data_IF_550818300078
#
_entry.id   IF_550818300078
#
_cell.length_a   1.000
_cell.length_b   1.000
_cell.length_c   1.000
_cell.angle_alpha   90.00
_cell.angle_beta   90.00
_cell.angle_gamma   90.00
#
_symmetry.space_group_name_H-M   'P 1'
#
loop_
_entity.id
_entity.type
_entity.pdbx_description
1 polymer ?
#
# COMPACT_ATOMS: atom_id res chain seq x y z
N UNK A 1 53.94 -18.73 14.93
CA UNK A 1 52.48 -19.59 15.28
C UNK A 1 51.44 -18.30 15.18
N UNK A 2 52.00 -17.70 16.50
CA UNK A 2 50.64 -16.63 16.69
C UNK A 2 49.54 -15.56 15.22
N UNK A 3 50.72 -15.43 14.28
CA UNK A 3 50.19 -15.00 13.12
C UNK A 3 49.17 -16.08 12.40
N UNK A 4 49.66 -16.87 12.66
CA UNK A 4 48.68 -18.03 11.58
C UNK A 4 47.08 -18.35 12.36
N UNK A 5 47.67 -18.15 13.91
CA UNK A 5 45.99 -18.43 14.88
C UNK A 5 45.25 -17.37 14.58
N UNK A 6 45.58 -16.01 14.46
CA UNK A 6 44.86 -14.56 13.95
C UNK A 6 44.21 -14.86 12.68
N UNK A 7 45.04 -14.95 11.85
CA UNK A 7 44.55 -15.55 10.24
C UNK A 7 43.50 -16.28 9.97
N UNK A 8 43.59 -17.19 11.33
CA UNK A 8 42.26 -18.56 11.04
C UNK A 8 40.91 -18.03 12.11
N UNK A 9 41.46 -17.73 12.86
CA UNK A 9 40.33 -17.06 13.95
C UNK A 9 39.34 -15.60 12.60
N UNK A 10 40.23 -14.97 12.04
CA UNK A 10 39.94 -13.62 11.79
C UNK A 10 38.93 -14.61 10.90
N UNK A 11 39.16 -15.81 9.67
CA UNK A 11 38.54 -16.21 8.41
C UNK A 11 37.23 -16.56 9.11
N UNK A 12 37.66 -17.49 10.29
CA UNK A 12 35.98 -17.89 10.56
C UNK A 12 35.22 -17.35 11.29
N UNK A 13 35.41 -15.76 11.93
CA UNK A 13 34.68 -14.74 11.91
C UNK A 13 34.10 -14.13 11.10
N UNK A 14 34.49 -13.88 9.90
CA UNK A 14 34.05 -13.71 8.63
C UNK A 14 33.02 -14.54 7.67
N UNK A 15 32.98 -16.09 7.87
CA UNK A 15 32.39 -17.36 7.59
C UNK A 15 31.26 -16.76 8.56
N UNK A 16 31.40 -16.90 9.59
CA UNK A 16 30.32 -16.91 10.58
C UNK A 16 29.33 -15.50 10.36
N UNK A 17 29.84 -14.47 9.77
CA UNK A 17 28.83 -13.14 9.74
C UNK A 17 28.16 -13.19 8.69
N UNK A 18 28.92 -14.00 7.73
CA UNK A 18 28.52 -14.19 6.40
C UNK A 18 27.26 -14.96 6.08
N UNK A 19 27.72 -16.27 6.91
CA UNK A 19 26.52 -16.76 7.18
C UNK A 19 25.25 -16.57 8.06
N UNK A 20 25.59 -16.02 9.16
CA UNK A 20 24.38 -15.30 9.91
C UNK A 20 23.25 -14.35 8.59
N UNK A 21 23.89 -13.72 8.10
CA UNK A 21 23.44 -12.53 6.93
C UNK A 21 23.02 -13.17 6.10
N UNK A 22 23.31 -14.55 5.46
CA UNK A 22 22.60 -14.71 4.66
C UNK A 22 21.54 -16.08 5.41
N UNK A 23 21.35 -16.64 6.27
CA UNK A 23 20.52 -17.53 7.10
C UNK A 23 19.80 -16.10 7.50
N UNK A 24 19.75 -15.05 8.11
CA UNK A 24 18.77 -13.57 8.35
C UNK A 24 18.10 -13.43 6.96
N UNK A 25 18.66 -13.45 5.64
CA UNK A 25 17.92 -12.96 4.66
C UNK A 25 16.94 -13.92 3.97
N UNK A 26 17.30 -15.31 4.31
CA UNK A 26 16.50 -16.52 4.11
C UNK A 26 14.91 -16.81 4.54
N UNK A 27 15.65 -16.47 6.31
CA UNK A 27 14.17 -16.16 7.26
C UNK A 27 13.17 -14.95 6.83
N UNK A 28 13.96 -13.87 6.29
CA UNK A 28 12.91 -12.32 6.33
C UNK A 28 12.16 -12.87 5.10
N UNK A 29 12.72 -13.64 3.94
CA UNK A 29 12.29 -14.07 2.90
C UNK A 29 11.07 -14.96 2.83
N UNK A 30 11.03 -15.72 3.67
CA UNK A 30 10.48 -17.04 3.97
C UNK A 30 9.35 -16.23 4.82
N UNK A 31 9.62 -15.75 5.69
CA UNK A 31 8.47 -14.73 6.58
C UNK A 31 7.08 -13.73 5.40
N UNK A 32 7.89 -13.15 4.86
CA UNK A 32 6.98 -12.73 3.71
C UNK A 32 6.45 -13.30 2.83
N UNK A 33 7.13 -14.98 2.24
CA UNK A 33 6.14 -15.79 1.66
C UNK A 33 4.90 -16.00 2.43
N UNK A 34 4.95 -16.25 3.57
CA UNK A 34 4.55 -17.27 4.24
C UNK A 34 2.82 -15.95 4.56
N UNK A 35 3.23 -14.46 5.01
CA UNK A 35 2.70 -13.11 4.95
C UNK A 35 1.32 -13.08 3.75
N UNK A 36 1.80 -13.17 2.55
CA UNK A 36 1.57 -13.18 1.46
C UNK A 36 0.83 -14.20 1.31
N UNK A 37 1.08 -15.29 0.96
CA UNK A 37 0.08 -16.77 1.42
C UNK A 37 -1.09 -16.78 2.38
N UNK A 38 -0.53 -16.00 3.41
CA UNK A 38 -2.11 -15.98 4.39
C UNK A 38 -2.73 -15.10 3.85
N UNK A 39 -2.22 -13.97 3.43
CA UNK A 39 -3.23 -12.61 2.51
C UNK A 39 -4.14 -13.57 1.56
N UNK A 40 -3.48 -14.08 0.79
CA UNK A 40 -4.45 -14.51 -0.87
C UNK A 40 -5.55 -15.58 0.26
N UNK A 41 -5.33 -15.90 1.11
CA UNK A 41 -6.31 -17.25 1.38
C UNK A 41 -7.31 -16.29 2.38
N UNK A 42 -6.58 -15.28 3.00
CA UNK A 42 -7.68 -14.17 3.41
C UNK A 42 -9.16 -13.80 2.40
N UNK A 43 -8.50 -13.37 1.44
CA UNK A 43 -9.12 -12.49 0.20
C UNK A 43 -9.63 -13.87 -0.23
N UNK A 44 -9.45 -14.97 -0.64
CA UNK A 44 -10.25 -15.64 -0.97
C UNK A 44 -11.71 -16.14 -0.20
N UNK A 45 -11.52 -16.58 0.95
CA UNK A 45 -12.58 -16.68 2.15
C UNK A 45 -13.05 -15.43 1.92
N UNK A 46 -13.02 -14.47 2.30
CA UNK A 46 -13.69 -13.12 2.16
C UNK A 46 -14.45 -12.77 0.79
N UNK A 47 -14.49 -13.75 -0.14
CA UNK A 47 -15.02 -13.05 -1.62
C UNK A 47 -14.41 -11.09 -1.91
N UNK A 48 -13.01 -11.59 -1.88
CA UNK A 48 -12.24 -9.82 -2.43
C UNK A 48 -11.35 -10.31 -3.42
N UNK A 49 -11.67 -9.27 -4.38
CA UNK A 49 -10.49 -9.41 -5.47
C UNK A 49 -9.90 -8.19 -4.84
N UNK A 50 -8.24 -8.69 -4.73
CA UNK A 50 -6.54 -7.53 -4.30
C UNK A 50 -6.65 -6.88 -5.72
N UNK A 51 -6.71 -5.94 -5.76
CA UNK A 51 -6.50 -4.72 -7.12
C UNK A 51 -5.39 -4.09 -6.76
N UNK A 52 -4.66 -3.87 -5.78
CA UNK A 52 -3.82 -2.89 -5.36
C UNK A 52 -3.00 -3.64 -3.92
N UNK A 53 -1.74 -4.32 -4.35
CA UNK A 53 -1.20 -5.16 -3.05
C UNK A 53 -0.12 -4.20 -2.77
N UNK A 54 0.10 -3.93 -1.42
CA UNK A 54 1.82 -3.60 -0.80
C UNK A 54 1.75 -4.31 0.37
N UNK A 55 3.46 -5.04 0.38
CA UNK A 55 3.58 -5.93 1.47
C UNK A 55 4.79 -5.33 2.14
N UNK A 56 4.35 -5.05 3.33
CA UNK A 56 5.45 -4.60 4.00
C UNK A 56 6.08 -5.85 5.24
N UNK A 57 7.01 -5.61 6.26
CA UNK A 57 7.92 -6.54 7.08
C UNK A 57 6.72 -7.48 7.51
N UNK A 58 5.71 -7.04 8.23
CA UNK A 58 4.58 -7.28 9.41
C UNK A 58 3.42 -7.61 8.93
N UNK A 59 2.84 -6.73 7.75
CA UNK A 59 1.85 -6.63 7.73
C UNK A 59 1.77 -6.37 5.48
N UNK A 60 0.31 -6.51 5.12
CA UNK A 60 0.21 -6.70 3.95
C UNK A 60 -1.43 -5.22 3.75
N UNK A 61 -1.20 -4.03 2.84
CA UNK A 61 -2.56 -3.50 2.97
C UNK A 61 -2.94 -3.30 1.45
N UNK A 62 -3.97 -3.59 0.91
CA UNK A 62 -4.00 -3.75 -0.08
C UNK A 62 -5.82 -2.94 -0.45
N UNK A 63 -5.78 -2.03 -1.91
CA UNK A 63 -7.12 -1.94 -2.16
C UNK A 63 -7.64 -3.23 -3.13
N UNK A 64 -9.05 -3.72 -2.97
CA UNK A 64 -9.19 -4.72 -2.94
C UNK A 64 -11.04 -4.22 -3.29
N UNK A 65 -11.15 -5.35 -4.05
CA UNK A 65 -13.21 -5.17 -4.48
C UNK A 65 -13.95 -6.58 -4.07
N UNK A 66 -14.93 -6.49 -3.45
CA UNK A 66 -15.58 -7.05 -2.48
C UNK A 66 -16.50 -8.04 -4.21
N UNK A 67 -16.61 -9.05 -4.55
CA UNK A 67 -17.22 -9.54 -5.20
C UNK A 67 -18.80 -9.81 -5.09
N UNK A 68 -19.05 -9.46 -3.80
CA UNK A 68 -20.55 -10.00 -3.37
C UNK A 68 -21.46 -8.67 -3.70
N UNK A 69 -20.70 -7.30 -3.73
CA UNK A 69 -21.59 -6.45 -3.49
C UNK A 69 -21.12 -5.48 -4.50
N UNK A 70 -19.52 -5.40 -4.71
CA UNK A 70 -19.28 -5.03 -5.99
C UNK A 70 -18.70 -3.98 -5.28
N UNK A 71 -18.56 -3.56 -3.67
CA UNK A 71 -18.06 -2.46 -2.99
C UNK A 71 -16.59 -2.29 -3.35
N UNK A 72 -15.66 -1.17 -2.71
CA UNK A 72 -14.44 -0.91 -3.12
C UNK A 72 -14.19 -0.77 -1.48
N UNK A 73 -13.23 -1.27 -1.18
CA UNK A 73 -12.16 -1.51 0.18
C UNK A 73 -10.71 -1.32 0.36
N UNK A 74 -10.32 -1.12 1.48
CA UNK A 74 -9.08 -0.69 1.83
C UNK A 74 -9.02 -1.98 2.98
N UNK A 75 -8.05 -2.17 2.50
CA UNK A 75 -7.73 -4.39 4.11
C UNK A 75 -6.25 -3.43 4.56
N UNK A 76 -6.12 -3.18 5.82
CA UNK A 76 -4.60 -3.64 6.56
C UNK A 76 -4.57 -4.85 7.48
N UNK A 77 -3.81 -5.41 6.47
CA UNK A 77 -3.85 -7.45 6.76
C UNK A 77 -2.87 -7.57 8.17
N UNK A 78 -2.96 -8.13 8.99
CA UNK A 78 -1.97 -8.70 10.21
C UNK A 78 -2.56 -9.98 10.05
N UNK A 79 -1.70 -11.37 9.97
CA UNK A 79 -2.41 -12.88 10.12
C UNK A 79 -3.52 -13.05 11.26
N UNK A 80 -3.64 -12.18 12.40
CA UNK A 80 -4.26 -12.02 13.68
C UNK A 80 -5.47 -11.39 13.72
N UNK A 81 -5.44 -10.01 13.45
CA UNK A 81 -5.80 -9.30 13.01
C UNK A 81 -5.91 -8.19 12.03
N UNK A 82 -7.16 -7.77 11.48
CA UNK A 82 -7.32 -7.12 10.12
C UNK A 82 -7.93 -5.48 10.63
N UNK A 83 -7.80 -4.46 9.66
CA UNK A 83 -9.23 -3.29 9.84
C UNK A 83 -9.21 -3.03 8.22
N UNK A 84 -10.68 -2.76 8.35
CA UNK A 84 -11.07 -2.87 6.63
C UNK A 84 -11.66 -1.30 7.17
N UNK A 85 -12.26 -0.72 5.81
CA UNK A 85 -12.91 0.10 5.23
C UNK A 85 -13.49 -0.15 4.01
N UNK A 86 -14.70 -0.33 3.62
CA UNK A 86 -15.45 -0.09 2.56
C UNK A 86 -16.43 1.08 2.24
N UNK A 87 -16.43 1.33 0.98
CA UNK A 87 -17.58 2.38 0.45
C UNK A 87 -18.26 1.56 -0.66
N UNK A 88 -19.08 1.88 -1.38
CA UNK A 88 -20.14 1.53 -2.54
C UNK A 88 -19.31 2.30 -3.57
N UNK A 89 -18.57 1.25 -4.66
CA UNK A 89 -18.27 1.47 -5.89
C UNK A 89 -19.28 2.77 -6.87
N UNK A 90 -18.24 3.83 -6.78
CA UNK A 90 -18.55 4.80 -6.99
C UNK A 90 -18.27 4.87 -8.98
N UNK A 91 -19.53 5.07 -9.96
CA UNK A 91 -19.01 5.04 -11.04
C UNK A 91 -18.14 6.16 -11.84
N UNK A 92 -17.71 7.20 -11.02
CA UNK A 92 -16.83 7.63 -11.42
C UNK A 92 -15.21 7.86 -10.66
N UNK A 93 -15.85 8.16 -9.43
CA UNK A 93 -14.13 7.84 -8.45
C UNK A 93 -14.78 7.41 -7.79
N UNK A 94 -14.08 6.35 -6.77
CA UNK A 94 -14.00 5.95 -5.76
C UNK A 94 -12.91 6.30 -4.50
N UNK A 95 -13.28 7.45 -3.58
CA UNK A 95 -12.12 7.65 -2.78
C UNK A 95 -12.47 6.71 -1.22
N UNK A 96 -11.55 6.31 -0.77
CA UNK A 96 -11.57 5.75 0.51
C UNK A 96 -10.26 6.38 1.85
N UNK A 97 -10.71 6.93 2.75
CA UNK A 97 -9.90 6.92 3.86
C UNK A 97 -9.70 6.02 4.87
N UNK A 98 -8.97 5.28 5.34
CA UNK A 98 -8.69 4.33 6.58
C UNK A 98 -7.68 4.79 7.53
N UNK A 99 -7.97 4.55 8.97
CA UNK A 99 -7.20 4.71 9.79
C UNK A 99 -7.08 3.53 10.67
N UNK A 100 -5.66 2.83 9.99
CA UNK A 100 -5.30 1.71 9.87
C UNK A 100 -4.80 1.48 11.66
N UNK A 101 -3.94 0.77 12.28
CA UNK A 101 -3.33 -0.08 13.44
C UNK A 101 -1.84 0.57 12.99
N UNK A 102 -0.91 0.02 12.17
CA UNK A 102 -0.06 0.81 11.41
C UNK A 102 0.24 1.85 10.72
N UNK A 103 -0.71 2.18 10.45
CA UNK A 103 -0.53 3.70 9.24
C UNK A 103 -1.98 4.21 8.94
N UNK A 104 -2.20 5.45 8.17
CA UNK A 104 -3.17 5.71 8.29
C UNK A 104 -3.13 5.78 6.74
N UNK A 105 -4.06 5.36 5.76
CA UNK A 105 -4.29 5.16 4.05
C UNK A 105 -5.41 6.28 3.29
N UNK A 106 -4.96 6.93 2.37
CA UNK A 106 -5.96 6.99 1.40
C UNK A 106 -5.61 5.87 -0.07
N UNK A 107 -7.20 5.53 -0.57
CA UNK A 107 -7.20 4.49 -1.90
C UNK A 107 -8.03 5.52 -2.71
N UNK A 108 -8.04 5.48 -3.99
CA UNK A 108 -8.21 6.12 -5.01
C UNK A 108 -8.81 4.99 -5.96
N UNK A 109 -9.90 4.10 -6.53
CA UNK A 109 -10.42 4.04 -7.71
C UNK A 109 -10.89 4.92 -8.70
N UNK A 110 -10.62 5.18 -9.79
CA UNK A 110 -10.79 6.03 -11.02
C UNK A 110 -11.37 4.81 -12.29
N UNK A 111 -12.93 5.46 -12.04
CA UNK A 111 -13.59 4.40 -13.32
C UNK A 111 -14.10 5.25 -14.14
N UNK A 112 -13.46 6.41 -14.28
CA UNK A 112 -13.90 7.30 -15.58
C UNK A 112 -12.64 8.39 -15.15
N UNK A 113 -12.39 8.90 -16.48
CA UNK A 113 -11.30 9.90 -16.90
C UNK A 113 -9.75 9.17 -16.49
N UNK A 114 -9.85 8.17 -15.90
CA UNK A 114 -8.55 7.91 -15.46
C UNK A 114 -7.13 8.34 -16.18
N UNK A 115 -7.15 7.63 -17.54
CA UNK A 115 -6.29 8.27 -18.66
C UNK A 115 -6.04 10.07 -18.74
N UNK A 116 -6.97 10.58 -17.76
CA UNK A 116 -6.89 12.24 -17.49
C UNK A 116 -6.49 12.84 -16.71
N UNK A 117 -6.76 11.72 -15.48
CA UNK A 117 -6.09 12.49 -14.08
C UNK A 117 -4.68 12.79 -13.82
N UNK A 118 -4.37 14.31 -13.67
CA UNK A 118 -2.78 14.55 -13.21
C UNK A 118 -2.40 14.33 -11.80
N UNK A 119 -3.23 14.84 -11.06
CA UNK A 119 -3.42 14.87 -9.58
C UNK A 119 -4.39 15.05 -9.05
N UNK A 120 -4.09 14.78 -7.33
CA UNK A 120 -5.20 14.65 -6.41
C UNK A 120 -4.41 15.32 -5.53
N UNK A 121 -5.67 16.46 -5.15
CA UNK A 121 -5.61 17.65 -4.27
C UNK A 121 -5.79 17.05 -2.88
N UNK A 122 -5.61 17.26 -1.82
CA UNK A 122 -6.46 16.55 -0.50
C UNK A 122 -6.57 17.68 0.06
N UNK A 123 -7.22 18.38 0.66
CA UNK A 123 -7.50 19.02 1.95
C UNK A 123 -7.50 18.98 3.35
N UNK A 124 -6.85 19.27 4.30
CA UNK A 124 -6.81 18.80 5.30
C UNK A 124 -6.83 19.93 6.62
N UNK A 125 -8.21 20.53 6.96
CA UNK A 125 -7.59 21.43 7.87
C UNK A 125 -7.04 22.90 7.14
N UNK A 126 -6.05 23.11 8.04
CA UNK A 126 -5.32 24.48 7.33
C UNK A 126 -4.30 23.87 6.40
N UNK A 127 -4.37 22.53 5.63
CA UNK A 127 -3.11 22.32 4.91
C UNK A 127 -3.21 21.57 3.38
N UNK A 128 -2.83 21.48 2.82
CA UNK A 128 -3.18 21.17 1.40
C UNK A 128 -1.61 20.28 1.18
N UNK A 129 -2.18 18.52 0.72
CA UNK A 129 -1.54 17.73 0.29
C UNK A 129 -1.82 17.77 -1.43
N UNK A 130 -0.86 17.45 -2.15
CA UNK A 130 -1.16 16.80 -4.02
C UNK A 130 -0.33 15.75 -3.56
N UNK A 131 -1.16 14.71 -4.40
CA UNK A 131 -0.65 13.95 -4.61
C UNK A 131 -0.32 13.94 -6.23
N UNK A 132 0.29 13.75 -7.09
CA UNK A 132 0.31 13.22 -8.69
C UNK A 132 0.62 11.81 -9.15
N UNK A 133 -0.70 12.07 -9.54
CA UNK A 133 -1.37 9.90 -9.85
C UNK A 133 -0.51 9.69 -11.40
N UNK A 134 -0.19 10.37 -11.87
CA UNK A 134 0.57 10.38 -13.37
C UNK A 134 1.92 9.28 -12.78
N UNK A 135 1.75 8.57 -12.43
CA UNK A 135 3.00 7.42 -12.23
C UNK A 135 3.11 6.46 -13.46
N UNK A 136 3.86 7.15 -14.25
CA UNK A 136 4.57 6.27 -15.70
C UNK A 136 5.38 5.14 -14.91
N UNK A 137 4.30 4.34 -14.48
CA UNK A 137 5.52 2.81 -14.42
C UNK A 137 5.63 2.43 -15.93
N UNK A 138 6.93 1.74 -16.22
CA UNK A 138 7.21 0.95 -17.27
C UNK A 138 6.51 0.21 -18.42
N UNK A 139 4.74 -0.21 -17.40
CA UNK A 139 4.01 -0.80 -17.63
C UNK A 139 2.26 -0.25 -18.12
N UNK A 140 2.79 0.72 -17.77
CA UNK A 140 1.19 1.74 -18.25
C UNK A 140 0.84 2.39 -17.31
N UNK A 141 -0.30 3.28 -17.97
CA UNK A 141 -1.32 3.91 -16.81
C UNK A 141 -1.95 2.92 -15.54
N UNK A 142 -1.96 3.62 -14.56
CA UNK A 142 -2.60 2.63 -13.12
C UNK A 142 -4.65 3.11 -13.09
N UNK A 143 -5.33 2.55 -13.00
CA UNK A 143 -6.40 3.27 -12.73
C UNK A 143 -6.72 3.22 -11.18
N UNK A 144 -5.91 3.20 -10.00
CA UNK A 144 -5.81 3.35 -9.03
C UNK A 144 -4.84 3.68 -8.25
N UNK A 145 -4.74 3.92 -6.68
CA UNK A 145 -3.05 4.68 -6.44
C UNK A 145 -4.06 4.68 -4.65
N UNK A 146 -2.68 3.58 -4.40
CA UNK A 146 -3.20 3.27 -2.33
C UNK A 146 -1.84 3.83 -2.15
N UNK A 147 -1.80 4.70 -0.64
CA UNK A 147 -0.51 4.66 -0.29
C UNK A 147 -1.24 5.02 1.02
N UNK A 148 0.37 5.38 2.50
CA UNK A 148 0.67 6.09 3.46
C UNK A 148 0.79 7.15 3.67
N UNK A 149 -0.38 7.58 4.31
CA UNK A 149 -0.40 9.22 4.94
C UNK A 149 0.15 9.18 6.34
N UNK A 150 0.51 10.21 6.52
CA UNK A 150 0.75 10.72 7.75
C UNK A 150 -0.08 11.84 8.80
N UNK A 151 -1.17 11.89 8.15
CA UNK A 151 -2.17 12.98 8.79
C UNK A 151 -2.96 12.11 8.77
N UNK A 152 -4.36 12.38 9.86
CA UNK A 152 -5.61 11.95 10.37
C UNK A 152 -6.50 11.78 9.29
N UNK A 153 -6.78 11.00 8.35
CA UNK A 153 -7.94 10.61 7.55
C UNK A 153 -9.11 10.87 7.83
N UNK A 154 -9.60 11.42 9.08
CA UNK A 154 -10.73 12.20 9.57
C UNK A 154 -11.21 13.68 9.63
N UNK A 155 -9.32 13.77 9.19
CA UNK A 155 -9.86 15.67 9.12
C UNK A 155 -9.76 16.19 7.73
N UNK A 156 -9.71 15.22 6.54
CA UNK A 156 -10.00 15.42 5.46
C UNK A 156 -11.43 16.24 5.65
N UNK A 157 -11.37 17.73 4.67
CA UNK A 157 -12.68 18.01 4.20
C UNK A 157 -12.96 18.11 2.99
N UNK A 158 -12.03 18.08 1.98
CA UNK A 158 -12.19 18.68 0.31
C UNK A 158 -10.97 17.49 -0.17
N UNK A 159 -11.58 17.15 -1.16
CA UNK A 159 -10.20 16.40 -2.12
C UNK A 159 -11.24 16.45 -3.25
N UNK A 160 -10.11 17.57 -4.31
CA UNK A 160 -9.75 17.93 -5.68
C UNK A 160 -9.20 17.10 -6.71
N UNK A 161 -10.04 16.99 -7.63
CA UNK A 161 -9.11 16.10 -8.68
C UNK A 161 -8.37 17.28 -10.07
N UNK A 162 -7.54 16.92 -10.52
CA UNK A 162 -7.19 17.62 -11.72
C UNK A 162 -6.80 16.75 -12.70
N UNK A 163 -6.89 17.49 -14.02
CA UNK A 163 -6.58 16.76 -15.06
C UNK A 163 -4.65 17.06 -15.45
N UNK A 164 -4.18 16.74 -16.39
CA UNK A 164 -2.66 16.33 -17.21
C UNK A 164 -2.32 18.08 -16.71
N UNK A 165 -3.02 19.18 -17.51
CA UNK A 165 -3.18 20.71 -17.68
C UNK A 165 -3.31 21.84 -16.14
N UNK A 166 -3.52 20.97 -15.00
CA UNK A 166 -3.68 21.24 -13.38
C UNK A 166 -5.43 22.04 -14.02
N UNK A 167 -6.19 21.50 -15.04
CA UNK A 167 -7.74 22.02 -14.38
C UNK A 167 -8.28 20.93 -13.53
N UNK A 168 -9.36 21.91 -12.57
CA UNK A 168 -10.19 20.81 -12.21
C UNK A 168 -11.41 20.36 -12.73
N UNK A 169 -11.16 19.01 -11.70
CA UNK A 169 -12.18 18.34 -12.52
C UNK A 169 -13.55 17.53 -11.68
N UNK A 170 -13.19 17.71 -10.91
CA UNK A 170 -14.33 17.38 -9.94
C UNK A 170 -13.51 17.48 -8.49
N UNK A 171 -14.70 17.59 -7.58
CA UNK A 171 -14.49 17.93 -6.09
C UNK A 171 -15.32 16.84 -5.14
N UNK A 172 -15.03 16.23 -4.12
CA UNK A 172 -15.44 15.96 -3.22
C UNK A 172 -15.58 16.26 -1.87
N UNK A 173 -16.48 16.75 -0.97
CA UNK A 173 -16.52 17.34 0.06
C UNK A 173 -17.19 16.17 1.18
N UNK A 174 -16.31 16.33 2.45
CA UNK A 174 -16.56 15.74 3.54
C UNK A 174 -16.95 16.46 4.70
#
# INVERSE_FOLDING_TARGET
MKRLLFLTFLLTLILGITTALFASSDIAKKEQLVLLENYEQYVKENQMESIEIHQQRDYIFSLYQKTENNNIGIVEYFPEKQTIVEVENNPELVFISMKGKAHNYIGLKFNQYAEDIGSVKIKIQNNDITFDVNRINEDGFTDTYLTIVEFDPDKIEEITLFDKNNQKLNTISR
#
